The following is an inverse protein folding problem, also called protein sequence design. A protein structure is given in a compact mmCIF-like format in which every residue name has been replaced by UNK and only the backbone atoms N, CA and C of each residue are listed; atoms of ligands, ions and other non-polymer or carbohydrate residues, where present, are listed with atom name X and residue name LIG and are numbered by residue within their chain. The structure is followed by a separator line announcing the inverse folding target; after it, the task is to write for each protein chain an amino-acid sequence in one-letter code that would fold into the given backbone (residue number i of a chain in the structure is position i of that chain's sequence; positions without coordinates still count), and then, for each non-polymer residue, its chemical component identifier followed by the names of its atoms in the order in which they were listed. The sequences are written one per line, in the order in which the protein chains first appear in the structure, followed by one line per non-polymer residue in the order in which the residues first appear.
data_IF_498386823376
#
_entry.id   IF_498386823376
#
_cell.length_a   1.000
_cell.length_b   1.000
_cell.length_c   1.000
_cell.angle_alpha   90.00
_cell.angle_beta   90.00
_cell.angle_gamma   90.00
#
_symmetry.space_group_name_H-M   'P 1'
#
loop_
_entity.id
_entity.type
_entity.pdbx_description
1 polymer ?
#
# COMPACT_ATOMS: atom_id res chain seq x y z
N UNK A 1 2.29 4.00 -21.91
CA UNK A 1 3.63 3.56 -22.34
C UNK A 1 3.32 1.92 -22.83
N UNK A 2 3.99 1.17 -23.44
CA UNK A 2 3.58 -0.21 -23.57
C UNK A 2 4.24 -0.95 -22.97
N UNK A 3 4.30 -1.42 -21.82
CA UNK A 3 5.64 -2.66 -21.57
C UNK A 3 5.82 -3.65 -22.32
N UNK A 4 6.84 -4.07 -22.94
CA UNK A 4 7.34 -5.34 -23.45
C UNK A 4 7.58 -6.76 -22.57
N UNK A 5 6.28 -6.36 -21.18
CA UNK A 5 5.70 -7.48 -20.19
C UNK A 5 4.39 -7.85 -20.15
N UNK A 6 3.61 -8.29 -20.96
CA UNK A 6 2.54 -8.22 -21.08
C UNK A 6 1.72 -8.36 -19.46
N UNK A 7 2.52 -9.85 -18.53
CA UNK A 7 2.21 -9.72 -17.53
C UNK A 7 2.22 -8.92 -16.60
N UNK A 8 3.35 -8.27 -16.84
CA UNK A 8 3.73 -6.92 -15.89
C UNK A 8 2.66 -5.92 -16.10
N UNK A 9 2.24 -5.58 -17.16
CA UNK A 9 1.21 -4.65 -17.81
C UNK A 9 -0.03 -4.88 -17.11
N UNK A 10 -0.34 -6.38 -17.10
CA UNK A 10 -1.66 -6.62 -16.54
C UNK A 10 -1.52 -6.25 -14.79
N UNK A 11 -0.25 -6.83 -14.51
CA UNK A 11 0.01 -6.57 -12.72
C UNK A 11 -0.23 -5.36 -12.31
N UNK A 12 0.23 -4.20 -13.22
CA UNK A 12 0.49 -3.02 -12.83
C UNK A 12 -0.93 -2.20 -13.01
N UNK A 13 -1.75 -2.63 -13.74
CA UNK A 13 -2.80 -2.27 -13.92
C UNK A 13 -4.05 -2.78 -12.99
N UNK A 14 -3.82 -4.00 -12.54
CA UNK A 14 -4.95 -4.38 -11.40
C UNK A 14 -4.20 -3.73 -10.22
N UNK A 15 -3.09 -3.19 -9.86
CA UNK A 15 -2.46 -2.38 -8.57
C UNK A 15 -2.95 -0.78 -8.67
N UNK A 16 -3.03 -0.10 -9.82
CA UNK A 16 -4.12 1.00 -9.74
C UNK A 16 -5.23 0.97 -10.09
N UNK A 17 -6.09 -0.38 -10.67
CA UNK A 17 -7.60 -0.20 -10.13
C UNK A 17 -7.79 -0.31 -8.56
N UNK A 18 -7.00 -1.62 -8.16
CA UNK A 18 -7.20 -1.24 -6.34
C UNK A 18 -7.12 -0.26 -5.69
N UNK A 19 -5.92 0.97 -6.07
CA UNK A 19 -5.80 1.83 -5.06
C UNK A 19 -6.79 2.71 -5.76
N UNK A 20 -7.29 2.69 -6.49
CA UNK A 20 -8.47 3.92 -7.14
C UNK A 20 -9.28 3.47 -6.22
N UNK A 21 -9.61 2.43 -6.38
CA UNK A 21 -10.64 1.75 -5.25
C UNK A 21 -10.48 2.23 -3.77
N UNK A 22 -9.63 1.81 -3.60
CA UNK A 22 -9.52 2.32 -2.12
C UNK A 22 -9.22 3.60 -1.60
N UNK A 23 -8.51 4.77 -3.01
CA UNK A 23 -8.74 5.98 -2.35
C UNK A 23 -10.06 6.64 -2.36
N UNK A 24 -10.80 5.85 -3.41
CA UNK A 24 -12.79 6.70 -3.46
C UNK A 24 -13.03 5.78 -1.97
N UNK A 25 -13.07 4.60 -1.39
CA UNK A 25 -12.83 4.05 -0.57
C UNK A 25 -13.05 5.15 0.99
N UNK A 26 -11.65 5.65 0.65
CA UNK A 26 -10.98 6.49 2.26
C UNK A 26 -11.58 7.32 2.25
N UNK A 27 -12.54 8.35 1.34
CA UNK A 27 -13.84 9.51 1.37
C UNK A 27 -14.72 9.05 1.94
N UNK A 28 -15.12 8.10 2.35
CA UNK A 28 -16.17 7.31 3.26
C UNK A 28 -16.00 6.96 4.28
N UNK A 29 -14.83 6.08 4.87
CA UNK A 29 -14.22 5.39 5.23
C UNK A 29 -13.14 5.86 6.21
N UNK A 30 -12.67 5.27 7.50
CA UNK A 30 -11.37 5.61 8.13
C UNK A 30 -10.23 4.85 7.76
N UNK A 31 -10.73 3.60 7.61
CA UNK A 31 -10.19 2.55 7.35
C UNK A 31 -10.51 1.35 6.13
N UNK A 32 -10.29 0.27 5.70
CA UNK A 32 -10.95 -0.61 4.44
C UNK A 32 -11.89 -1.44 4.68
N UNK A 33 -12.20 -1.43 6.30
CA UNK A 33 -13.57 -2.38 7.40
C UNK A 33 -14.45 -1.60 7.42
N UNK A 34 -14.19 0.40 7.52
CA UNK A 34 -14.83 1.31 7.78
C UNK A 34 -14.55 2.21 8.47
N UNK A 35 -14.81 1.66 9.91
CA UNK A 35 -14.27 2.59 11.18
C UNK A 35 -13.53 2.33 11.78
N UNK A 36 -13.13 1.36 11.82
CA UNK A 36 -12.06 0.36 12.80
C UNK A 36 -10.92 -0.13 11.94
N UNK A 37 -9.43 0.05 12.68
CA UNK A 37 -8.29 -0.57 11.60
C UNK A 37 -8.56 -1.89 11.99
N UNK A 38 -8.62 -2.90 10.87
CA UNK A 38 -8.73 -4.61 10.97
C UNK A 38 -8.25 -4.89 9.88
N UNK A 39 -8.36 -6.33 9.61
CA UNK A 39 -8.37 -7.42 9.14
C UNK A 39 -7.23 -6.78 7.72
N UNK A 40 -8.41 -6.45 6.83
CA UNK A 40 -8.59 -5.68 5.81
C UNK A 40 -7.40 -4.81 5.26
N UNK A 41 -7.42 -3.27 6.70
CA UNK A 41 -5.59 -3.06 6.49
C UNK A 41 -4.46 -3.62 6.93
N UNK A 42 -4.55 -4.99 7.88
CA UNK A 42 -3.25 -5.74 7.90
C UNK A 42 -3.04 -6.16 6.65
N UNK A 43 -3.65 -6.88 6.06
CA UNK A 43 -3.28 -7.34 4.39
C UNK A 43 -2.92 -6.19 3.46
N UNK A 44 -2.97 -5.11 3.65
CA UNK A 44 -2.63 -4.19 2.70
C UNK A 44 -1.23 -3.53 3.06
N UNK A 45 -0.80 -3.70 4.23
CA UNK A 45 0.93 -3.49 4.90
C UNK A 45 1.58 -3.98 3.72
N UNK A 46 2.11 -5.35 3.73
CA UNK A 46 2.94 -5.93 3.13
C UNK A 46 3.40 -5.39 1.43
N UNK A 47 2.00 -5.03 1.17
CA UNK A 47 1.93 -4.56 -0.41
C UNK A 47 2.16 -3.54 -0.37
N UNK A 48 1.86 -2.57 0.02
CA UNK A 48 2.33 -1.50 0.42
C UNK A 48 3.76 -1.36 0.49
N UNK A 49 4.61 -1.07 1.70
CA UNK A 49 5.70 -1.93 1.62
C UNK A 49 6.41 -2.33 0.61
N UNK A 50 5.99 -3.36 -0.04
CA UNK A 50 6.41 -3.73 -1.14
C UNK A 50 6.98 -3.20 -2.41
N UNK A 51 5.81 -2.14 -2.19
CA UNK A 51 6.01 -1.45 -3.37
C UNK A 51 6.93 -0.12 -2.82
N UNK A 52 7.38 0.21 -2.13
CA UNK A 52 8.30 1.05 -1.33
C UNK A 52 9.87 0.66 -1.45
N UNK A 53 10.19 -0.59 -1.26
CA UNK A 53 11.25 -1.61 -1.59
C UNK A 53 11.82 -2.00 -3.21
N UNK A 54 10.58 -1.76 -3.67
CA UNK A 54 10.70 -1.89 -5.31
C UNK A 54 10.74 -0.21 -6.00
N UNK A 55 10.71 0.45 -5.35
CA UNK A 55 10.93 1.95 -6.12
C UNK A 55 9.70 2.37 -6.87
N UNK A 56 8.51 1.47 -6.34
CA UNK A 56 7.06 1.90 -7.52
C UNK A 56 6.29 2.08 -5.87
N UNK A 57 6.38 3.03 -5.19
CA UNK A 57 5.70 3.52 -4.21
C UNK A 57 4.59 4.58 -5.15
N UNK A 58 4.79 5.17 -6.50
CA UNK A 58 4.46 6.67 -6.99
C UNK A 58 2.89 5.45 -7.71
N UNK A 59 3.18 4.28 -7.80
CA UNK A 59 1.63 3.79 -8.11
C UNK A 59 0.79 3.92 -6.83
N UNK A 60 0.99 4.28 -5.60
CA UNK A 60 -0.12 4.08 -4.31
C UNK A 60 -0.20 5.51 -3.86
N UNK A 61 0.73 6.64 -4.13
CA UNK A 61 1.27 7.62 -3.75
C UNK A 61 0.68 8.69 -4.28
N UNK A 62 0.72 8.60 -6.22
CA UNK A 62 0.81 9.54 -7.07
C UNK A 62 -1.24 9.93 -7.13
N UNK A 63 -1.43 10.81 -7.13
CA UNK A 63 -2.70 11.36 -7.21
C UNK A 63 -3.89 10.80 -6.52
N UNK A 64 -3.28 9.98 -4.94
CA UNK A 64 -3.83 9.63 -3.48
C UNK A 64 -3.98 10.10 -2.43
N UNK A 65 -4.15 11.16 -2.21
CA UNK A 65 -3.92 11.65 -1.08
C UNK A 65 -4.16 11.02 0.62
N UNK A 66 -5.48 10.22 0.05
CA UNK A 66 -6.09 9.55 1.24
C UNK A 66 -5.54 8.58 1.54
N UNK A 67 -5.29 7.42 0.26
CA UNK A 67 -4.57 6.43 0.47
C UNK A 67 -3.34 6.61 1.01
N UNK A 68 -2.23 7.71 0.66
CA UNK A 68 -1.04 8.15 1.23
C UNK A 68 -1.22 8.07 2.77
N UNK A 69 -2.51 8.80 3.20
CA UNK A 69 -2.21 9.54 4.62
C UNK A 69 -2.60 8.20 5.42
N UNK A 70 -3.67 7.30 4.96
CA UNK A 70 -3.54 5.99 5.65
C UNK A 70 -2.53 4.99 5.50
N UNK A 71 -1.53 5.09 4.89
CA UNK A 71 -0.49 4.18 4.79
C UNK A 71 0.56 4.92 5.78
N UNK A 72 0.78 6.07 5.91
CA UNK A 72 1.52 7.26 6.73
C UNK A 72 0.70 6.53 8.39
N UNK A 73 -0.66 6.02 8.30
CA UNK A 73 -1.04 5.99 9.76
C UNK A 73 -1.30 4.65 10.19
N UNK A 74 -0.79 3.70 9.06
CA UNK A 74 -0.73 2.48 9.40
C UNK A 74 0.79 2.18 9.35
N UNK A 75 1.84 2.78 9.55
CA UNK A 75 3.19 2.98 9.56
C UNK A 75 3.41 3.04 11.22
N UNK A 76 2.44 4.29 11.13
CA UNK A 76 2.75 5.00 12.84
C UNK A 76 1.96 3.86 13.67
N UNK A 77 1.67 2.92 13.26
CA UNK A 77 1.18 2.14 14.63
C UNK A 77 2.21 1.38 15.56
N UNK A 78 2.23 1.18 16.78
CA UNK A 78 3.60 0.83 17.54
C UNK A 78 3.33 -0.59 16.63
N UNK A 79 2.59 -1.38 16.68
CA UNK A 79 2.36 -2.66 15.94
C UNK A 79 3.42 -3.05 14.46
N UNK A 80 3.43 -2.06 13.75
CA UNK A 80 4.23 -2.37 12.71
C UNK A 80 5.47 -2.28 12.64
N UNK A 81 6.00 -2.13 13.55
CA UNK A 81 7.83 -2.13 14.15
C UNK A 81 7.72 -3.80 14.21
N UNK A 82 6.85 -4.33 15.08
CA UNK A 82 7.48 -5.62 15.52
C UNK A 82 7.08 -6.51 13.97
N UNK A 83 5.99 -6.24 13.52
CA UNK A 83 4.96 -7.16 12.77
C UNK A 83 5.83 -6.79 10.99
N UNK A 84 6.63 -5.76 10.95
CA UNK A 84 6.67 -5.48 9.57
C UNK A 84 8.25 -5.47 9.56
N UNK A 85 8.96 -4.20 10.28
CA UNK A 85 10.19 -3.77 10.35
C UNK A 85 11.45 -4.84 11.22
N UNK A 86 11.12 -5.15 11.75
CA UNK A 86 11.93 -6.71 12.76
C UNK A 86 11.46 -7.75 12.09
N UNK A 87 10.96 -8.23 11.11
CA UNK A 87 11.13 -9.09 9.94
C UNK A 87 11.83 -9.23 8.95
N UNK A 88 11.98 -7.65 8.44
CA UNK A 88 13.23 -6.98 7.62
C UNK A 88 14.43 -7.30 7.92
N UNK A 89 15.73 -7.71 6.93
CA UNK A 89 16.67 -7.43 7.21
C UNK A 89 17.63 -6.07 6.86
N UNK A 90 18.91 -6.18 7.36
CA UNK A 90 19.67 -4.73 7.02
C UNK A 90 19.56 -4.58 5.39
N UNK A 91 19.56 -5.37 4.48
CA UNK A 91 19.58 -5.33 3.03
C UNK A 91 18.10 -4.78 2.37
N UNK A 92 17.05 -5.07 3.37
CA UNK A 92 15.54 -4.37 3.24
C UNK A 92 14.94 -2.89 3.25
N UNK A 93 16.13 -1.96 4.35
CA UNK A 93 16.04 -1.02 4.64
C UNK A 93 16.69 0.17 3.71
N UNK A 94 17.62 -0.59 2.92
CA UNK A 94 18.34 0.37 2.10
C UNK A 94 17.51 0.86 0.40
#
# INVERSE_FOLDING_TARGET
MVLKAPRVEAAIRHYDAAFDDMERQFCETAWLAGRDFGFADNCMIPYEKRLSLICMDSLCTRNRPNVTECFERMEARPSYENAVLDCMTGEDHE
#
